data_IF_336817541639
#
_entry.id   IF_336817541639
#
_cell.length_a   1.000
_cell.length_b   1.000
_cell.length_c   1.000
_cell.angle_alpha   90.00
_cell.angle_beta   90.00
_cell.angle_gamma   90.00
#
_symmetry.space_group_name_H-M   'P 1'
#
loop_
_entity.id
_entity.type
_entity.pdbx_description
1 polymer ?
#
# COMPACT_ATOMS: atom_id res chain seq x y z
N UNK A 1 -23.97 -30.26 1.16
CA UNK A 1 -23.32 -29.02 1.30
C UNK A 1 -22.21 -28.67 0.16
N UNK A 2 -22.34 -28.36 -1.27
CA UNK A 2 -21.61 -28.05 -2.42
C UNK A 2 -20.81 -27.41 -1.58
N UNK A 3 -19.48 -27.89 -1.64
CA UNK A 3 -17.83 -26.87 -1.64
C UNK A 3 -17.93 -25.57 -2.05
N UNK A 4 -18.20 -24.40 -0.70
CA UNK A 4 -18.02 -23.27 -1.39
C UNK A 4 -17.12 -22.97 -1.72
N UNK A 5 -16.79 -22.60 -3.30
CA UNK A 5 -15.55 -22.49 -3.51
C UNK A 5 -14.61 -21.27 -3.61
N UNK A 6 -14.52 -20.87 -2.24
CA UNK A 6 -13.59 -19.83 -1.58
C UNK A 6 -12.10 -19.89 -1.61
N UNK A 7 -11.56 -19.13 -2.63
CA UNK A 7 -10.68 -18.98 -3.31
C UNK A 7 -9.29 -17.25 -3.34
N UNK A 8 -8.41 -16.97 -3.14
CA UNK A 8 -7.93 -16.06 -3.34
C UNK A 8 -7.61 -15.06 -4.54
N UNK A 9 -7.91 -16.35 -5.75
CA UNK A 9 -7.63 -15.97 -7.15
C UNK A 9 -9.30 -15.40 -7.77
N UNK A 10 -10.20 -15.34 -6.87
CA UNK A 10 -11.16 -14.68 -6.92
C UNK A 10 -11.09 -12.84 -6.48
N UNK A 11 -10.81 -11.79 -6.95
CA UNK A 11 -10.80 -10.72 -7.23
C UNK A 11 -11.73 -10.13 -5.64
N UNK A 12 -12.94 -10.92 -5.36
CA UNK A 12 -13.91 -10.47 -4.47
C UNK A 12 -13.56 -10.91 -2.63
N UNK A 13 -12.63 -11.85 -2.62
CA UNK A 13 -12.43 -12.93 -1.85
C UNK A 13 -10.85 -12.17 -1.49
N UNK A 14 -10.02 -11.63 -2.30
CA UNK A 14 -8.33 -11.40 -2.09
C UNK A 14 -8.80 -9.98 -1.60
N UNK A 15 -9.79 -9.20 -2.26
CA UNK A 15 -9.54 -7.77 -1.88
C UNK A 15 -10.31 -7.88 -0.29
N UNK A 16 -11.23 -8.73 -0.05
CA UNK A 16 -11.82 -9.09 1.65
C UNK A 16 -10.75 -9.60 2.50
N UNK A 17 -9.47 -10.29 2.17
CA UNK A 17 -8.39 -10.90 2.69
C UNK A 17 -7.57 -9.99 2.86
N UNK A 18 -7.50 -8.76 1.55
CA UNK A 18 -6.31 -7.77 2.18
C UNK A 18 -6.89 -6.79 3.55
N UNK A 19 -8.18 -6.32 3.21
CA UNK A 19 -8.83 -5.34 4.32
C UNK A 19 -8.91 -6.18 5.14
N UNK A 20 -9.40 -7.47 5.73
CA UNK A 20 -9.21 -7.78 6.68
C UNK A 20 -8.07 -7.90 7.13
N UNK A 21 -6.51 -7.81 6.60
CA UNK A 21 -5.35 -7.96 7.14
C UNK A 21 -5.24 -6.42 7.93
N UNK A 22 -6.14 -5.39 7.08
CA UNK A 22 -6.01 -3.75 8.03
C UNK A 22 -6.88 -3.70 8.95
N UNK A 23 -8.10 -3.60 8.78
CA UNK A 23 -9.32 -3.30 9.66
C UNK A 23 -10.23 -4.54 11.04
N UNK A 24 -9.15 -5.80 10.38
CA UNK A 24 -10.26 -7.12 10.73
C UNK A 24 -9.55 -6.94 11.92
N UNK A 25 -10.13 -8.20 12.95
CA UNK A 25 -10.22 -8.35 14.20
C UNK A 25 -10.22 -9.83 14.25
N UNK A 26 -9.11 -10.84 14.49
CA UNK A 26 -9.48 -12.44 14.55
C UNK A 26 -9.27 -12.62 15.96
N UNK A 27 -10.52 -12.91 16.72
CA UNK A 27 -10.69 -13.60 17.74
C UNK A 27 -10.79 -14.83 17.77
N UNK A 28 -9.71 -15.68 18.76
CA UNK A 28 -9.97 -17.06 19.06
C UNK A 28 -10.17 -17.13 20.57
N UNK A 29 -10.69 -18.35 21.16
CA UNK A 29 -11.19 -18.77 22.20
C UNK A 29 -10.57 -20.28 22.36
N UNK A 30 -10.93 -20.56 23.57
CA UNK A 30 -10.87 -22.22 24.06
C UNK A 30 -12.59 -22.89 23.51
N UNK A 31 -12.50 -24.30 22.89
CA UNK A 31 -13.78 -24.90 22.26
C UNK A 31 -14.12 -24.11 21.37
N UNK A 32 -13.22 -24.16 20.13
CA UNK A 32 -13.58 -23.81 18.57
C UNK A 32 -14.51 -22.49 18.97
N UNK A 33 -14.45 -21.42 19.87
CA UNK A 33 -14.84 -20.49 20.15
C UNK A 33 -14.21 -19.42 19.11
N UNK A 34 -14.47 -18.68 18.60
CA UNK A 34 -14.31 -17.29 17.79
C UNK A 34 -15.13 -16.73 17.23
N UNK A 35 -14.43 -15.37 16.70
CA UNK A 35 -14.94 -14.65 15.32
C UNK A 35 -13.90 -13.97 14.83
N UNK A 36 -14.25 -13.34 13.77
CA UNK A 36 -13.18 -12.30 12.75
C UNK A 36 -14.57 -11.01 13.00
N UNK A 37 -13.90 -9.81 13.28
CA UNK A 37 -14.88 -8.46 13.26
C UNK A 37 -14.46 -7.67 12.08
N UNK A 38 -15.11 -6.72 11.22
CA UNK A 38 -14.70 -5.53 10.97
C UNK A 38 -15.26 -4.24 11.47
N UNK A 39 -14.52 -3.45 11.73
CA UNK A 39 -15.75 -2.31 12.12
C UNK A 39 -14.93 -1.15 11.45
N UNK A 40 -16.29 -0.38 11.05
CA UNK A 40 -16.18 0.84 9.94
C UNK A 40 -16.54 1.71 10.59
N UNK A 41 -16.25 3.22 9.98
CA UNK A 41 -17.25 4.52 9.86
C UNK A 41 -18.38 4.18 9.36
N UNK A 42 -19.67 4.76 9.62
CA UNK A 42 -20.87 4.40 9.34
C UNK A 42 -20.85 4.61 7.86
N UNK A 43 -20.35 6.19 7.12
CA UNK A 43 -20.47 6.03 5.93
C UNK A 43 -19.94 5.38 4.89
N UNK A 44 -19.09 4.01 5.55
CA UNK A 44 -18.21 2.77 4.79
C UNK A 44 -19.00 1.61 4.89
N UNK A 45 -20.42 2.08 5.25
CA UNK A 45 -21.36 0.15 5.46
C UNK A 45 -21.73 -0.72 4.55
N UNK A 46 -21.26 0.17 3.22
CA UNK A 46 -21.59 -0.57 2.12
C UNK A 46 -20.91 -2.00 1.93
N UNK A 47 -19.91 -1.46 2.43
CA UNK A 47 -18.63 -2.58 2.24
C UNK A 47 -18.70 -3.94 2.90
N UNK A 48 -19.32 -4.02 4.30
CA UNK A 48 -19.46 -4.72 5.44
C UNK A 48 -20.94 -5.46 4.49
N UNK A 49 -22.01 -4.97 4.21
CA UNK A 49 -23.06 -5.25 3.47
C UNK A 49 -22.42 -6.33 1.90
N UNK A 50 -21.14 -5.99 1.50
CA UNK A 50 -20.89 -6.70 0.41
C UNK A 50 -19.72 -7.79 0.94
N UNK A 51 -19.50 -7.53 1.98
CA UNK A 51 -18.68 -8.58 2.59
C UNK A 51 -19.85 -9.73 3.11
N UNK A 52 -20.87 -9.15 3.78
CA UNK A 52 -21.87 -10.41 4.24
C UNK A 52 -22.87 -10.71 2.91
N UNK A 53 -22.87 -10.20 1.69
CA UNK A 53 -23.02 -11.09 0.44
C UNK A 53 -22.19 -11.87 -0.01
N UNK A 54 -21.17 -11.89 0.11
CA UNK A 54 -20.04 -12.31 -0.70
C UNK A 54 -19.81 -13.60 -0.03
N UNK A 55 -20.10 -13.98 1.41
CA UNK A 55 -19.57 -15.16 2.40
C UNK A 55 -20.87 -16.05 2.37
N UNK A 56 -21.00 -17.42 2.22
CA UNK A 56 -21.86 -18.19 2.51
C UNK A 56 -22.71 -18.90 3.80
N UNK A 57 -21.78 -17.64 4.73
CA UNK A 57 -21.65 -17.77 6.03
C UNK A 57 -22.06 -16.69 7.02
N UNK A 58 -23.25 -17.31 8.48
CA UNK A 58 -24.09 -16.91 8.90
C UNK A 58 -22.99 -15.75 9.28
N UNK A 59 -23.31 -14.21 9.36
CA UNK A 59 -22.43 -13.63 9.70
C UNK A 59 -23.79 -11.98 10.59
N UNK A 60 -23.47 -11.09 11.19
CA UNK A 60 -24.23 -9.99 11.63
C UNK A 60 -23.53 -8.91 11.33
N UNK A 61 -23.99 -7.64 11.26
CA UNK A 61 -24.04 -6.46 11.29
C UNK A 61 -24.90 -5.57 12.15
N UNK A 62 -23.92 -4.94 13.12
CA UNK A 62 -24.84 -4.45 14.08
C UNK A 62 -24.03 -2.64 14.38
N UNK A 63 -24.50 -1.97 14.69
CA UNK A 63 -24.25 -0.58 14.28
C UNK A 63 -23.87 -0.23 16.12
N UNK A 64 -23.05 0.76 16.22
CA UNK A 64 -22.40 1.19 17.78
C UNK A 64 -22.38 2.66 17.44
N UNK A 65 -23.22 3.78 18.33
CA UNK A 65 -22.54 4.74 18.80
C UNK A 65 -21.86 5.06 20.09
N UNK A 66 -20.80 5.93 19.88
CA UNK A 66 -20.32 6.38 21.09
C UNK A 66 -19.50 7.50 20.99
N UNK A 67 -19.40 8.21 22.26
CA UNK A 67 -18.50 9.61 22.64
C UNK A 67 -17.45 9.10 22.15
N UNK A 68 -16.54 10.04 21.69
CA UNK A 68 -15.16 9.54 21.37
C UNK A 68 -14.10 10.81 21.74
N UNK A 69 -12.80 11.33 21.82
CA UNK A 69 -12.27 12.65 21.93
C UNK A 69 -12.68 13.06 20.80
N UNK A 70 -12.67 12.69 19.67
CA UNK A 70 -13.58 13.74 18.49
C UNK A 70 -14.46 13.99 18.20
N UNK A 71 -15.28 13.51 18.55
CA UNK A 71 -17.17 13.72 18.31
C UNK A 71 -17.93 13.22 19.69
N UNK A 72 -18.97 13.97 19.89
CA UNK A 72 -20.10 13.46 20.99
C UNK A 72 -20.28 12.56 20.46
N UNK A 73 -21.11 12.34 19.05
CA UNK A 73 -21.22 10.95 18.00
C UNK A 73 -21.15 10.46 17.21
N UNK A 74 -20.08 9.75 17.82
CA UNK A 74 -19.78 8.87 16.45
C UNK A 74 -19.91 7.54 16.32
N UNK A 75 -20.43 7.50 14.79
CA UNK A 75 -21.39 5.86 14.77
C UNK A 75 -20.12 4.88 13.86
N UNK A 76 -19.77 4.02 14.27
CA UNK A 76 -19.53 2.69 13.72
C UNK A 76 -20.25 1.91 12.98
N UNK A 77 -20.20 0.98 12.12
CA UNK A 77 -21.08 -0.33 12.15
C UNK A 77 -19.81 -1.67 11.87
N UNK A 78 -20.29 -2.32 12.78
CA UNK A 78 -19.71 -3.64 12.84
C UNK A 78 -19.86 -5.15 12.09
N UNK A 79 -19.19 -5.58 11.47
CA UNK A 79 -19.77 -6.69 10.92
C UNK A 79 -19.00 -7.98 12.00
N UNK A 80 -19.62 -9.07 11.84
CA UNK A 80 -19.19 -10.21 12.21
C UNK A 80 -19.23 -11.29 11.81
N UNK A 81 -18.02 -12.31 11.86
CA UNK A 81 -18.52 -13.90 11.52
C UNK A 81 -18.05 -15.23 12.90
N UNK A 82 -18.96 -15.61 12.57
CA UNK A 82 -18.40 -16.49 14.04
C UNK A 82 -17.91 -18.14 13.46
N UNK A 83 -18.71 -18.15 12.59
CA UNK A 83 -18.28 -19.79 11.59
C UNK A 83 -16.64 -20.23 11.22
N UNK A 84 -16.22 -21.20 12.16
CA UNK A 84 -15.10 -21.92 12.15
C UNK A 84 -14.62 -22.24 11.05
N UNK A 85 -15.31 -22.78 9.84
CA UNK A 85 -14.82 -22.95 8.37
C UNK A 85 -14.14 -21.49 8.03
N UNK A 86 -14.74 -20.58 8.12
CA UNK A 86 -14.03 -19.23 7.38
C UNK A 86 -13.05 -18.95 8.21
N UNK A 87 -12.61 -19.06 9.91
CA UNK A 87 -11.34 -18.51 10.47
C UNK A 87 -10.76 -19.50 9.90
N UNK A 88 -10.64 -21.10 9.50
CA UNK A 88 -9.65 -21.86 9.55
C UNK A 88 -8.96 -21.55 8.05
N UNK A 89 -10.76 -20.89 6.86
CA UNK A 89 -9.58 -20.32 5.88
C UNK A 89 -8.99 -19.58 6.10
N UNK A 90 -8.79 -18.53 6.69
CA UNK A 90 -8.34 -17.04 6.90
C UNK A 90 -6.85 -17.76 7.98
N UNK A 91 -6.69 -18.54 8.44
CA UNK A 91 -5.79 -18.86 9.29
C UNK A 91 -4.48 -19.80 7.83
N UNK A 92 -5.48 -20.92 7.39
CA UNK A 92 -4.71 -21.26 6.19
C UNK A 92 -3.42 -20.27 5.48
N UNK A 93 -5.17 -19.26 4.90
CA UNK A 93 -3.91 -18.23 4.22
C UNK A 93 -3.36 -17.42 4.82
N UNK A 94 -2.85 -17.42 5.66
CA UNK A 94 -1.55 -16.69 6.44
C UNK A 94 -1.88 -15.57 7.32
N UNK A 95 -3.12 -15.37 7.85
CA UNK A 95 -3.81 -14.46 8.89
C UNK A 95 -3.49 -14.67 9.88
N UNK A 96 -2.42 -14.20 10.30
CA UNK A 96 -2.34 -14.44 12.43
C UNK A 96 -3.17 -13.87 13.54
N UNK A 97 -3.07 -15.03 14.43
CA UNK A 97 -3.95 -14.51 15.46
C UNK A 97 -2.99 -13.79 16.52
N UNK A 98 -3.98 -12.69 16.83
CA UNK A 98 -3.10 -11.53 17.95
C UNK A 98 -3.49 -10.27 17.00
N UNK A 99 -1.85 -9.94 17.38
CA UNK A 99 -1.31 -7.89 17.20
C UNK A 99 -1.01 -8.56 15.76
N UNK A 100 -1.50 -7.74 14.89
CA UNK A 100 -1.32 -8.52 13.38
C UNK A 100 -0.08 -7.50 12.77
N UNK A 101 0.12 -6.31 13.13
CA UNK A 101 0.82 -5.38 12.49
C UNK A 101 2.06 -5.32 11.70
N UNK A 102 2.81 -5.79 12.28
CA UNK A 102 4.32 -6.69 11.87
C UNK A 102 4.59 -8.14 11.18
N UNK A 103 3.57 -9.12 11.59
CA UNK A 103 3.76 -10.57 11.71
C UNK A 103 3.11 -10.23 9.76
N UNK A 104 1.72 -9.74 9.29
CA UNK A 104 1.25 -9.74 8.10
C UNK A 104 2.25 -9.92 7.23
N UNK A 105 1.99 -11.27 6.37
CA UNK A 105 2.55 -11.04 4.98
C UNK A 105 1.27 -11.48 4.18
N UNK A 106 1.64 -11.61 2.91
CA UNK A 106 1.00 -11.89 1.52
C UNK A 106 0.65 -13.56 1.75
N UNK A 107 -0.65 -13.84 0.83
CA UNK A 107 -1.04 -15.03 1.31
C UNK A 107 -0.33 -15.90 0.69
N UNK A 108 -0.41 -17.01 1.28
CA UNK A 108 0.56 -17.82 1.21
C UNK A 108 0.15 -19.27 0.03
N UNK A 109 -0.59 -18.98 -0.89
CA UNK A 109 -1.36 -19.44 -1.57
C UNK A 109 -1.59 -18.57 -2.91
N UNK A 110 -2.39 -18.72 -3.90
CA UNK A 110 -2.08 -18.05 -5.54
C UNK A 110 -3.42 -17.52 -5.00
N UNK A 111 -3.38 -15.69 -5.52
CA UNK A 111 -4.05 -14.94 -5.58
C UNK A 111 -3.87 -13.94 -6.58
N UNK A 112 -5.13 -12.92 -6.50
CA UNK A 112 -5.02 -12.02 -7.06
C UNK A 112 -4.43 -10.79 -6.47
N UNK A 113 -3.36 -10.84 -6.61
CA UNK A 113 -2.09 -9.48 -6.26
C UNK A 113 -2.79 -7.98 -6.06
N UNK A 114 -3.56 -7.49 -6.75
CA UNK A 114 -4.05 -6.16 -7.72
C UNK A 114 -5.27 -6.37 -6.38
N UNK A 115 -6.38 -7.05 -6.39
CA UNK A 115 -7.38 -7.22 -5.82
C UNK A 115 -6.92 -7.07 -3.81
N UNK A 116 -5.89 -7.74 -3.44
CA UNK A 116 -5.30 -8.34 -2.37
C UNK A 116 -4.74 -6.59 -1.80
N UNK A 117 -3.58 -6.29 -2.88
CA UNK A 117 -3.52 -5.14 -2.18
C UNK A 117 -4.11 -3.52 -2.54
N UNK A 118 -5.26 -3.36 -2.73
CA UNK A 118 -6.14 -2.78 -3.34
C UNK A 118 -6.99 -2.83 -1.70
N UNK A 119 -7.25 -4.21 -1.28
CA UNK A 119 -7.91 -4.21 -0.25
C UNK A 119 -7.18 -3.60 1.12
N UNK A 120 -5.81 -4.34 1.22
CA UNK A 120 -4.98 -3.37 2.02
C UNK A 120 -4.88 -1.71 1.92
N UNK A 121 -4.90 -0.95 0.96
CA UNK A 121 -4.93 0.00 0.49
C UNK A 121 -6.11 1.06 0.99
N UNK A 122 -7.43 0.29 0.50
CA UNK A 122 -8.30 0.93 1.50
C UNK A 122 -8.85 0.93 3.06
N UNK A 123 -8.29 -0.09 3.62
CA UNK A 123 -8.17 0.34 5.15
C UNK A 123 -6.67 1.14 5.06
N UNK A 124 -5.61 1.09 5.12
CA UNK A 124 -4.35 1.51 5.64
C UNK A 124 -4.07 2.42 4.50
N UNK A 125 -4.33 2.93 3.47
CA UNK A 125 -3.84 3.66 2.40
C UNK A 125 -4.45 5.18 2.28
N UNK A 126 -4.26 6.17 1.18
CA UNK A 126 -5.16 7.04 0.82
C UNK A 126 -4.34 7.21 -0.50
N UNK A 127 -5.29 7.73 -0.91
CA UNK A 127 -4.59 8.51 -2.17
C UNK A 127 -5.96 9.55 -2.79
N UNK A 128 -5.45 10.56 -3.97
CA UNK A 128 -5.91 11.71 -4.46
C UNK A 128 -5.22 13.03 -4.48
N UNK A 129 -5.24 14.20 -4.28
CA UNK A 129 -4.66 15.65 -5.10
C UNK A 129 -4.08 15.61 -4.23
N UNK A 130 -2.50 16.27 -3.74
CA UNK A 130 -1.73 16.65 -3.17
C UNK A 130 -2.43 18.38 -2.45
N UNK A 131 -2.10 19.41 -1.54
CA UNK A 131 -3.12 20.46 -1.84
C UNK A 131 -1.74 21.55 -2.99
N UNK A 132 -1.44 20.83 -3.99
CA UNK A 132 -0.33 21.42 -5.25
C UNK A 132 -0.97 20.88 -6.44
N UNK A 133 -2.06 20.49 -6.25
CA UNK A 133 -2.98 19.19 -7.10
C UNK A 133 -2.34 18.20 -7.58
N UNK A 134 -1.27 18.05 -7.27
CA UNK A 134 -0.45 16.39 -7.81
C UNK A 134 -1.23 15.27 -7.31
N UNK A 135 -1.33 14.56 -8.03
CA UNK A 135 -1.74 12.57 -7.70
C UNK A 135 -0.85 12.54 -7.03
N UNK A 136 -1.29 11.84 -5.73
CA UNK A 136 -0.72 10.47 -4.79
C UNK A 136 -1.45 9.26 -4.41
N UNK A 137 -1.11 8.30 -4.55
CA UNK A 137 -1.23 7.11 -3.62
C UNK A 137 -0.28 6.70 -3.08
N UNK A 138 -0.92 6.53 -1.23
CA UNK A 138 0.71 5.99 -0.18
C UNK A 138 -0.14 4.98 0.27
N UNK A 139 0.61 3.41 0.94
CA UNK A 139 0.35 2.61 1.53
C UNK A 139 1.43 3.00 3.11
N UNK A 140 0.58 2.54 4.49
CA UNK A 140 1.38 2.48 5.44
C UNK A 140 1.37 1.17 6.32
N UNK A 141 2.39 0.51 6.39
CA UNK A 141 2.55 -0.34 7.03
C UNK A 141 4.05 -0.81 8.16
N UNK A 142 3.39 -1.65 9.02
CA UNK A 142 4.98 -1.89 9.84
C UNK A 142 5.89 -3.09 9.30
N UNK A 143 4.92 -4.19 8.41
CA UNK A 143 5.82 -5.35 7.79
C UNK A 143 6.39 -4.78 7.10
N UNK A 144 7.76 -5.78 6.81
CA UNK A 144 8.54 -5.59 5.99
C UNK A 144 8.38 -6.10 4.68
N UNK A 145 7.65 -7.43 4.98
CA UNK A 145 7.52 -8.84 3.90
C UNK A 145 6.12 -7.64 3.03
N UNK A 146 5.32 -7.32 3.08
CA UNK A 146 4.03 -6.63 2.24
C UNK A 146 5.13 -5.23 1.49
N UNK A 147 5.90 -4.65 2.04
CA UNK A 147 6.81 -3.69 1.56
C UNK A 147 7.59 -4.05 0.39
N UNK A 148 8.13 -5.42 0.66
CA UNK A 148 8.70 -6.06 -0.67
C UNK A 148 7.72 -6.37 -2.03
N UNK A 149 6.97 -7.23 -1.36
CA UNK A 149 5.65 -7.23 -2.19
C UNK A 149 5.15 -6.38 -3.03
N UNK A 150 4.66 -5.23 -2.08
CA UNK A 150 4.40 -3.93 -2.64
C UNK A 150 5.08 -3.49 -3.67
N UNK A 151 6.19 -3.17 -3.24
CA UNK A 151 7.28 -2.05 -4.10
C UNK A 151 7.20 -2.92 -5.28
N UNK A 152 7.58 -4.62 -5.16
CA UNK A 152 7.40 -4.97 -6.50
C UNK A 152 6.27 -5.01 -6.87
N UNK A 153 5.35 -5.07 -6.55
CA UNK A 153 4.05 -4.47 -7.51
C UNK A 153 4.14 -2.56 -8.20
N UNK A 154 4.40 -2.03 -7.53
CA UNK A 154 4.61 -0.77 -8.39
C UNK A 154 5.89 -0.69 -9.08
N UNK A 155 6.55 -1.89 -8.81
CA UNK A 155 7.88 -1.38 -10.37
C UNK A 155 7.02 -2.59 -11.66
N UNK A 156 6.28 -3.32 -11.40
CA UNK A 156 5.98 -4.41 -12.49
C UNK A 156 5.06 -3.04 -13.23
N UNK A 157 3.86 -2.50 -12.64
CA UNK A 157 3.28 -1.69 -13.20
C UNK A 157 3.68 -0.55 -14.05
N UNK A 158 4.83 0.13 -12.94
CA UNK A 158 5.27 1.88 -13.18
C UNK A 158 6.72 1.26 -13.98
N UNK A 159 7.41 0.56 -13.86
CA UNK A 159 8.73 0.16 -14.65
C UNK A 159 9.98 0.84 -13.95
N UNK A 160 9.51 1.29 -12.49
CA UNK A 160 10.30 1.74 -12.15
C UNK A 160 10.44 1.42 -10.71
N UNK A 161 12.04 1.39 -10.51
CA UNK A 161 12.29 0.80 -8.61
C UNK A 161 12.50 1.80 -8.24
N UNK A 162 11.19 1.11 -6.84
CA UNK A 162 11.38 2.14 -5.46
C UNK A 162 11.94 1.31 -3.85
N UNK A 163 12.55 2.08 -3.08
CA UNK A 163 12.88 1.79 -1.89
C UNK A 163 11.93 2.42 -0.95
N UNK A 164 12.18 2.01 0.22
CA UNK A 164 11.16 2.41 0.97
C UNK A 164 12.25 1.90 2.53
N UNK A 165 12.46 3.02 3.64
CA UNK A 165 13.02 2.89 4.74
C UNK A 165 11.96 3.05 5.89
N UNK A 166 12.11 2.40 6.94
CA UNK A 166 11.35 3.39 8.46
C UNK A 166 11.84 4.64 8.10
N UNK A 167 10.25 5.33 8.63
CA UNK A 167 9.94 6.28 9.35
C UNK A 167 10.77 6.71 11.10
N UNK A 168 11.34 7.72 11.42
CA UNK A 168 12.00 7.67 12.27
C UNK A 168 11.27 8.01 13.17
N UNK A 169 10.10 8.93 13.42
CA UNK A 169 9.00 8.89 14.29
C UNK A 169 8.38 7.44 14.41
N UNK A 170 8.14 6.70 13.97
CA UNK A 170 6.93 5.76 14.64
C UNK A 170 7.46 4.01 14.18
N UNK A 171 8.82 4.30 13.40
CA UNK A 171 9.19 3.25 12.71
C UNK A 171 8.70 2.28 11.73
N UNK A 172 7.89 2.77 11.48
CA UNK A 172 6.65 2.57 9.72
C UNK A 172 7.41 2.67 8.87
N UNK A 173 7.02 2.29 7.51
CA UNK A 173 7.32 2.44 6.30
C UNK A 173 6.02 2.80 5.62
N UNK A 174 6.40 3.94 4.83
CA UNK A 174 5.00 4.89 3.83
C UNK A 174 5.45 4.82 3.11
N UNK A 175 4.96 4.10 2.09
CA UNK A 175 5.43 4.01 0.16
C UNK A 175 4.32 4.82 0.00
N UNK A 176 5.04 5.92 -1.02
CA UNK A 176 3.90 6.98 -1.51
C UNK A 176 4.54 7.09 -3.41
N UNK A 177 3.65 6.81 -3.73
CA UNK A 177 3.86 7.16 -5.30
C UNK A 177 3.02 8.75 -5.46
N UNK A 178 3.76 9.19 -6.53
CA UNK A 178 3.27 10.31 -7.20
C UNK A 178 3.09 10.40 -8.84
N UNK A 179 1.96 11.56 -9.17
CA UNK A 179 1.74 11.87 -10.68
C UNK A 179 1.77 10.83 -11.26
N UNK A 180 2.32 10.76 -12.84
CA UNK A 180 1.68 9.60 -13.81
C UNK A 180 1.46 8.50 -13.13
N UNK A 181 3.11 7.76 -11.96
CA UNK A 181 3.27 7.19 -11.41
C UNK A 181 2.15 6.27 -10.38
N UNK A 182 1.23 7.25 -9.90
CA UNK A 182 0.19 7.20 -8.93
C UNK A 182 -0.82 7.00 -10.01
N UNK A 183 -1.21 7.20 -11.05
CA UNK A 183 -2.33 7.44 -11.92
C UNK A 183 -2.21 5.87 -12.33
N UNK A 184 -1.17 5.85 -12.63
CA UNK A 184 -0.67 4.02 -13.14
C UNK A 184 -1.08 2.99 -12.44
N UNK A 185 -0.87 2.99 -11.17
CA UNK A 185 -1.32 2.52 -9.55
C UNK A 185 -2.52 2.57 -9.54
N UNK A 186 -3.07 3.55 -9.73
CA UNK A 186 -4.14 3.80 -9.59
C UNK A 186 -5.24 3.16 -10.40
N UNK A 187 -5.00 2.99 -11.95
CA UNK A 187 -5.92 2.51 -12.69
C UNK A 187 -5.94 1.02 -12.52
N UNK A 188 -4.56 0.25 -12.34
CA UNK A 188 -4.79 -1.09 -11.95
C UNK A 188 -5.52 -1.40 -10.55
N UNK A 189 -5.51 -0.71 -9.60
CA UNK A 189 -6.02 -1.21 -8.79
C UNK A 189 -7.28 -0.90 -8.72
N UNK A 190 -8.01 0.22 -9.16
CA UNK A 190 -9.58 0.39 -8.99
C UNK A 190 -9.85 0.30 -10.63
N UNK A 191 -9.94 -0.67 -11.30
CA UNK A 191 -10.55 -0.75 -12.58
C UNK A 191 -11.99 -0.77 -11.93
N UNK A 192 -12.94 -0.79 -13.28
CA UNK A 192 -14.82 -0.44 -13.30
C UNK A 192 -15.16 -1.50 -13.12
N UNK A 193 -16.13 -1.66 -12.18
CA UNK A 193 -16.27 -2.71 -11.67
C UNK A 193 -15.74 -3.38 -10.05
N UNK A 194 -14.72 -3.01 -9.82
CA UNK A 194 -14.09 -3.56 -8.67
C UNK A 194 -15.10 -2.83 -7.26
N UNK A 195 -14.33 -4.33 -5.98
CA UNK A 195 -15.22 -3.95 -5.19
C UNK A 195 -14.03 -2.92 -4.17
N UNK A 196 -14.89 -1.69 -3.60
CA UNK A 196 -13.62 -0.74 -2.72
C UNK A 196 -14.33 -0.05 -2.25
N UNK A 197 -14.33 0.86 -1.58
CA UNK A 197 -14.59 1.91 -0.82
C UNK A 197 -15.18 3.13 -1.87
N UNK A 198 -16.65 3.95 -1.60
CA UNK A 198 -16.87 4.79 -2.24
C UNK A 198 -15.86 5.37 -2.35
N UNK A 199 -15.74 6.05 -1.26
CA UNK A 199 -14.81 7.56 -1.41
C UNK A 199 -13.76 7.37 -1.62
N UNK A 200 -13.01 6.43 -1.70
CA UNK A 200 -11.72 5.83 -2.46
C UNK A 200 -11.64 5.69 -4.05
N UNK A 201 -12.83 4.97 -4.45
CA UNK A 201 -13.30 4.85 -6.32
C UNK A 201 -13.31 6.44 -6.89
N UNK A 202 -14.17 7.71 -5.75
CA UNK A 202 -13.92 9.08 -6.27
C UNK A 202 -12.65 9.60 -6.21
N UNK A 203 -11.95 9.37 -5.33
CA UNK A 203 -10.25 10.04 -5.03
C UNK A 203 -9.77 9.23 -6.38
N UNK A 204 -10.10 8.05 -6.42
CA UNK A 204 -9.01 7.15 -7.82
C UNK A 204 -9.25 7.80 -9.10
N UNK A 205 -10.75 8.25 -9.49
CA UNK A 205 -11.39 8.73 -10.39
C UNK A 205 -10.71 10.17 -10.71
N UNK A 206 -10.36 11.14 -9.87
CA UNK A 206 -10.04 12.49 -9.30
C UNK A 206 -8.40 12.13 -10.76
N UNK A 207 -7.43 11.21 -9.39
CA UNK A 207 -6.29 10.67 -9.88
C UNK A 207 -6.51 10.44 -11.52
N UNK A 208 -7.31 10.02 -11.90
CA UNK A 208 -7.07 9.10 -13.07
C UNK A 208 -7.26 10.40 -14.36
N UNK A 209 -8.28 11.33 -13.37
CA UNK A 209 -8.61 12.44 -14.95
C UNK A 209 -7.26 13.70 -14.48
N UNK A 210 -6.21 13.70 -13.82
CA UNK A 210 -5.33 14.51 -13.95
C UNK A 210 -4.66 14.31 -15.18
N UNK A 211 -4.07 15.66 -15.33
CA UNK A 211 -3.18 15.81 -16.57
C UNK A 211 -2.02 16.70 -15.51
N UNK A 212 -1.02 16.26 -16.64
CA UNK A 212 0.47 17.10 -16.28
C UNK A 212 0.08 18.32 -17.17
N UNK A 213 0.47 19.43 -16.06
CA UNK A 213 0.69 20.60 -16.87
C UNK A 213 1.19 20.75 -17.76
N UNK A 214 1.13 21.52 -18.67
CA UNK A 214 2.26 21.88 -20.08
C UNK A 214 3.63 22.38 -19.68
N UNK A 215 3.48 23.10 -18.83
CA UNK A 215 5.03 23.80 -17.94
C UNK A 215 6.03 22.85 -17.14
N UNK A 216 5.11 21.95 -17.16
CA UNK A 216 5.71 20.87 -15.92
C UNK A 216 6.89 19.70 -16.45
N UNK A 217 7.76 19.94 -16.08
CA UNK A 217 9.20 19.17 -16.63
C UNK A 217 8.56 17.27 -16.49
N UNK A 218 8.96 16.60 -17.24
CA UNK A 218 8.81 15.26 -16.81
C UNK A 218 9.60 14.90 -17.10
N UNK A 219 10.68 14.27 -16.19
CA UNK A 219 11.81 13.50 -16.41
C UNK A 219 11.73 11.88 -16.52
N UNK A 220 11.91 11.96 -17.90
CA UNK A 220 11.91 10.19 -18.34
C UNK A 220 13.52 9.60 -18.32
N UNK A 221 14.30 10.15 -18.49
CA UNK A 221 15.62 9.63 -18.67
C UNK A 221 16.43 9.85 -17.66
N UNK A 222 16.40 9.19 -16.27
CA UNK A 222 17.32 9.69 -15.28
C UNK A 222 18.39 8.96 -15.34
N UNK A 223 19.65 9.40 -15.84
CA UNK A 223 21.09 8.85 -16.00
C UNK A 223 21.52 8.84 -14.01
N UNK A 224 21.36 7.23 -14.02
CA UNK A 224 22.04 6.68 -13.06
C UNK A 224 23.44 7.31 -13.16
N UNK A 225 24.50 7.35 -12.15
CA UNK A 225 25.93 7.45 -11.92
C UNK A 225 26.47 5.63 -12.08
N UNK A 226 27.29 5.83 -13.49
CA UNK A 226 28.23 4.33 -13.21
C UNK A 226 29.57 4.32 -12.31
N UNK A 227 30.20 3.32 -12.21
CA UNK A 227 31.57 3.28 -11.27
C UNK A 227 32.68 4.46 -12.09
N UNK A 228 32.62 4.21 -13.72
CA UNK A 228 33.50 4.59 -13.83
C UNK A 228 33.29 6.55 -14.11
N UNK A 229 32.03 6.79 -14.28
CA UNK A 229 31.77 7.76 -14.01
C UNK A 229 31.58 8.77 -12.68
N UNK A 230 31.58 7.74 -11.34
CA UNK A 230 32.22 7.93 -10.46
C UNK A 230 33.81 8.45 -10.19
N UNK A 231 34.38 7.65 -10.90
CA UNK A 231 36.26 7.10 -11.06
C UNK A 231 36.28 8.70 -11.57
N UNK A 232 35.99 9.04 -12.89
CA UNK A 232 36.35 10.29 -13.90
C UNK A 232 35.79 11.43 -12.88
N UNK A 233 34.93 11.46 -12.11
CA UNK A 233 35.14 12.60 -11.60
C UNK A 233 35.56 13.45 -10.67
N UNK A 234 36.16 12.03 -10.01
CA UNK A 234 37.45 12.50 -8.82
C UNK A 234 38.23 12.67 -9.00
N UNK A 235 39.05 12.33 -10.13
CA UNK A 235 40.09 12.65 -10.89
C UNK A 235 40.44 13.83 -11.91
N UNK A 236 39.36 14.34 -12.17
CA UNK A 236 39.08 15.61 -13.23
C UNK A 236 37.86 17.00 -12.58
N UNK A 237 38.75 17.83 -13.08
CA UNK A 237 38.09 19.44 -12.28
C UNK A 237 36.25 19.37 -12.58
N UNK A 238 35.47 19.76 -12.21
CA UNK A 238 34.07 19.73 -12.37
C UNK A 238 33.28 20.55 -13.74
N UNK A 239 34.35 21.06 -14.15
CA UNK A 239 34.03 21.65 -15.78
C UNK A 239 34.53 21.15 -16.50
N UNK A 240 35.67 19.89 -16.71
CA UNK A 240 35.81 18.74 -17.72
C UNK A 240 34.86 18.04 -17.45
N UNK A 241 34.29 17.68 -16.30
CA UNK A 241 33.49 16.35 -16.20
C UNK A 241 31.71 16.68 -16.63
N UNK A 242 31.78 18.34 -15.98
CA UNK A 242 30.31 18.54 -17.07
C UNK A 242 30.47 18.54 -18.47
N UNK A 243 31.55 18.61 -19.37
CA UNK A 243 31.44 18.64 -20.70
C UNK A 243 31.86 17.15 -21.21
N UNK A 244 32.14 16.23 -20.39
CA UNK A 244 32.13 14.60 -21.10
C UNK A 244 31.21 14.06 -20.42
N UNK A 245 30.35 13.79 -19.21
CA UNK A 245 29.28 13.48 -19.03
C UNK A 245 27.89 14.25 -19.37
N UNK A 246 27.97 15.17 -19.78
CA UNK A 246 26.58 16.25 -20.03
C UNK A 246 25.64 16.17 -19.12
N UNK A 247 26.15 16.44 -17.93
CA UNK A 247 25.52 16.35 -16.55
C UNK A 247 26.07 17.78 -16.25
N UNK A 248 24.75 18.42 -15.18
CA UNK A 248 25.16 19.92 -14.48
C UNK A 248 26.56 19.64 -13.63
N UNK A 249 26.49 21.41 -13.37
CA UNK A 249 27.38 21.14 -11.88
C UNK A 249 26.81 20.70 -10.98
N UNK A 250 25.86 21.10 -10.67
CA UNK A 250 24.96 20.75 -9.10
C UNK A 250 25.05 19.01 -9.09
N UNK A 251 24.75 18.33 -10.17
CA UNK A 251 24.84 16.98 -10.08
C UNK A 251 26.09 16.09 -9.69
N UNK A 252 27.21 16.96 -9.85
CA UNK A 252 28.69 16.45 -10.21
C UNK A 252 29.28 16.46 -8.91
N UNK A 253 28.74 17.93 -8.26
CA UNK A 253 29.23 18.73 -6.76
C UNK A 253 28.81 17.53 -5.70
N UNK A 254 26.93 17.40 -5.92
CA UNK A 254 26.05 16.37 -4.98
C UNK A 254 26.87 14.55 -4.83
N UNK A 255 26.84 14.77 -6.36
CA UNK A 255 28.11 13.24 -6.50
C UNK A 255 29.67 13.19 -5.78
N UNK A 256 30.17 13.94 -6.09
CA UNK A 256 31.28 14.27 -5.06
C UNK A 256 31.22 14.49 -3.45
N UNK A 257 30.54 15.10 -3.31
CA UNK A 257 29.95 14.85 -2.12
C UNK A 257 29.40 14.16 -1.14
N UNK A 258 28.86 13.59 -1.94
CA UNK A 258 28.31 12.10 -1.53
C UNK A 258 29.16 11.10 -1.55
N UNK A 259 30.10 10.71 -2.06
CA UNK A 259 31.62 9.84 -2.17
C UNK A 259 32.08 10.26 -1.15
N UNK A 260 32.78 11.40 -1.36
CA UNK A 260 33.28 11.88 0.05
C UNK A 260 32.85 11.87 1.43
N UNK A 261 31.43 11.74 1.78
CA UNK A 261 30.69 10.97 2.84
C UNK A 261 31.43 9.80 2.75
N UNK A 262 30.84 9.08 2.13
CA UNK A 262 31.16 7.29 2.41
C UNK A 262 32.51 6.91 2.73
N UNK A 263 33.32 7.54 1.81
CA UNK A 263 34.76 7.40 1.75
C UNK A 263 34.99 7.88 3.46
N UNK A 264 34.73 8.83 3.97
CA UNK A 264 35.09 9.13 5.56
C UNK A 264 34.25 8.16 6.82
N UNK A 265 33.18 7.77 6.36
CA UNK A 265 32.34 6.35 7.08
C UNK A 265 33.44 5.40 7.21
N UNK A 266 33.71 5.03 5.83
CA UNK A 266 34.54 3.48 5.67
C UNK A 266 35.80 3.59 6.86
N UNK A 267 36.48 5.28 6.59
CA UNK A 267 37.75 4.99 7.53
C UNK A 267 37.66 5.13 9.16
N UNK A 268 36.40 5.66 9.65
CA UNK A 268 36.12 5.51 10.57
C UNK A 268 35.32 4.20 11.65
N UNK A 269 35.12 3.73 11.35
CA UNK A 269 34.94 1.60 11.20
C UNK A 269 36.32 0.79 11.27
#
# INVERSE_FOLDING_TARGET
MKPTDINLDNPYYAYLFGFIQTDGHLYNNTRDRGRLSIEVNKKDEHILWAFKSLLPFNSSITERVRKTNFSNNHTSVIWRVYDKRFRDYLELWGLPNGCKSELIKTPSCSFSKVDYFRGLIDGDGSLGLTCKGFPFLSFVTSSSHIVVEYIELISQITGKVKTSNRNTRDSIYNIVVYKEDAQKLAKHLYYDGCLALSRKLIKANEVLNWSRPANMRCVTNRKFWTPEEDKYITNHPIESSMKVLGRSRNSIELRLWRLNKQSKQSVTN
#
